data_IF_793595492236
#
_entry.id   IF_793595492236
#
_cell.length_a   1.000
_cell.length_b   1.000
_cell.length_c   1.000
_cell.angle_alpha   90.00
_cell.angle_beta   90.00
_cell.angle_gamma   90.00
#
_symmetry.space_group_name_H-M   'P 1'
#
loop_
_entity.id
_entity.type
_entity.pdbx_description
1 polymer ?
#
# COMPACT_ATOMS: atom_id res chain seq x y z
N UNK A 1 -17.59 0.80 -26.54
CA UNK A 1 -17.65 1.95 -26.67
C UNK A 1 -17.80 3.31 -25.77
N UNK A 2 -19.15 2.32 -24.73
CA UNK A 2 -19.83 3.51 -23.96
C UNK A 2 -18.85 3.61 -22.76
N UNK A 3 -17.99 2.22 -22.16
CA UNK A 3 -16.87 2.70 -21.14
C UNK A 3 -16.14 3.58 -20.91
N UNK A 4 -15.30 3.71 -22.04
CA UNK A 4 -14.31 4.81 -22.36
C UNK A 4 -14.67 6.22 -22.25
N UNK A 5 -16.20 6.35 -22.58
CA UNK A 5 -16.61 7.71 -22.91
C UNK A 5 -17.36 8.48 -21.40
N UNK A 6 -17.85 7.32 -20.61
CA UNK A 6 -18.18 7.46 -18.95
C UNK A 6 -16.42 7.37 -18.25
N UNK A 7 -15.50 6.78 -18.78
CA UNK A 7 -14.14 6.86 -17.60
C UNK A 7 -13.89 8.70 -18.01
N UNK A 8 -13.68 9.20 -19.39
CA UNK A 8 -13.55 10.28 -19.49
C UNK A 8 -14.18 11.47 -19.51
N UNK A 9 -15.89 11.20 -18.71
CA UNK A 9 -16.20 11.79 -17.78
C UNK A 9 -16.47 12.18 -16.68
N UNK A 10 -15.56 11.26 -16.03
CA UNK A 10 -15.06 11.01 -14.31
C UNK A 10 -14.44 12.24 -14.14
N UNK A 11 -13.90 12.90 -12.74
CA UNK A 11 -13.55 14.16 -12.29
C UNK A 11 -12.06 13.79 -12.58
N UNK A 12 -10.84 15.06 -12.63
CA UNK A 12 -9.53 14.66 -12.93
C UNK A 12 -8.88 14.03 -11.45
N UNK A 13 -9.66 14.74 -10.38
CA UNK A 13 -9.09 13.76 -8.71
C UNK A 13 -9.26 12.27 -9.20
N UNK A 14 -10.27 11.45 -9.73
CA UNK A 14 -10.62 10.04 -9.60
C UNK A 14 -9.55 9.30 -10.84
N UNK A 15 -9.10 10.13 -11.48
CA UNK A 15 -7.95 9.52 -12.77
C UNK A 15 -6.76 9.82 -11.40
N UNK A 16 -6.57 10.94 -11.10
CA UNK A 16 -5.13 11.07 -9.94
C UNK A 16 -5.25 10.35 -9.13
N UNK A 17 -6.06 9.63 -8.11
CA UNK A 17 -6.01 8.63 -7.15
C UNK A 17 -5.85 7.07 -7.77
N UNK A 18 -6.87 6.64 -9.01
CA UNK A 18 -6.44 6.02 -10.12
C UNK A 18 -4.84 5.82 -10.43
N UNK A 19 -4.51 6.59 -10.91
CA UNK A 19 -2.58 6.67 -11.76
C UNK A 19 -1.80 6.33 -9.78
N UNK A 20 -2.12 6.94 -9.22
CA UNK A 20 -1.51 6.69 -7.59
C UNK A 20 -1.42 5.54 -6.97
N UNK A 21 -2.65 5.32 -7.09
CA UNK A 21 -2.76 3.60 -6.73
C UNK A 21 -1.91 2.53 -7.36
N UNK A 22 -2.07 2.76 -9.02
CA UNK A 22 -1.47 1.81 -9.83
C UNK A 22 -0.21 1.97 -9.86
N UNK A 23 0.80 3.21 -9.74
CA UNK A 23 1.97 3.76 -9.60
C UNK A 23 2.29 2.74 -8.24
N UNK A 24 1.75 3.16 -6.90
CA UNK A 24 2.07 2.41 -5.94
C UNK A 24 1.92 0.44 -6.07
N UNK A 25 1.33 0.39 -6.70
CA UNK A 25 0.92 -1.34 -7.10
C UNK A 25 2.21 -1.72 -8.09
N UNK A 26 2.35 -0.97 -8.86
CA UNK A 26 3.64 -1.47 -9.58
C UNK A 26 4.68 -1.26 -8.93
N UNK A 27 4.83 -0.07 -8.28
CA UNK A 27 6.27 -0.12 -7.22
C UNK A 27 6.54 -1.61 -6.51
N UNK A 28 5.38 -1.76 -5.92
CA UNK A 28 4.51 -2.78 -4.56
C UNK A 28 5.50 -4.08 -5.45
N UNK A 29 5.18 -4.21 -6.98
CA UNK A 29 5.67 -5.50 -7.43
C UNK A 29 6.85 -5.61 -8.01
N UNK A 30 7.71 -4.70 -8.66
CA UNK A 30 8.73 -4.36 -8.66
C UNK A 30 9.69 -3.99 -7.56
N UNK A 31 9.49 -3.73 -6.49
CA UNK A 31 10.15 -4.18 -5.29
C UNK A 31 11.23 -5.33 -5.03
N UNK A 32 10.73 -6.41 -5.44
CA UNK A 32 11.92 -7.36 -5.06
C UNK A 32 13.19 -7.46 -6.21
N UNK A 33 12.90 -6.77 -7.59
CA UNK A 33 14.08 -6.79 -8.23
C UNK A 33 14.63 -5.15 -7.92
N UNK A 34 14.30 -4.04 -7.67
CA UNK A 34 14.78 -2.93 -6.87
C UNK A 34 15.72 -3.13 -6.03
N UNK A 35 15.35 -4.15 -4.99
CA UNK A 35 16.75 -4.19 -3.89
C UNK A 35 17.74 -4.97 -3.77
N UNK A 36 18.79 -4.15 -3.69
CA UNK A 36 19.76 -4.91 -3.84
C UNK A 36 20.38 -6.09 -2.83
N UNK A 37 19.82 -5.94 -1.96
CA UNK A 37 20.22 -6.74 -0.39
C UNK A 37 19.08 -6.79 0.47
N UNK A 38 19.33 -8.12 0.93
CA UNK A 38 17.94 -8.69 2.09
C UNK A 38 17.74 -7.97 3.03
N UNK A 39 16.44 -7.57 3.17
CA UNK A 39 16.14 -6.90 4.01
C UNK A 39 16.75 -7.13 5.61
N UNK A 40 16.08 -8.47 5.74
CA UNK A 40 16.56 -8.95 7.03
C UNK A 40 17.75 -9.34 7.36
N UNK A 41 18.83 -9.37 6.30
CA UNK A 41 20.33 -9.71 7.20
C UNK A 41 20.79 -8.58 7.66
N UNK A 42 20.53 -8.76 9.14
CA UNK A 42 21.22 -8.27 10.20
C UNK A 42 22.73 -8.06 10.37
N UNK A 43 23.77 -7.59 9.47
CA UNK A 43 24.88 -7.16 9.01
C UNK A 43 25.67 -7.13 10.12
N UNK A 44 26.43 -8.27 10.58
CA UNK A 44 27.87 -7.86 11.44
C UNK A 44 29.11 -6.79 11.32
N UNK A 45 28.80 -5.96 10.33
CA UNK A 45 29.64 -4.94 9.36
C UNK A 45 29.43 -3.50 10.28
N UNK A 46 29.71 -2.75 8.68
CA UNK A 46 29.63 -1.64 8.82
C UNK A 46 28.08 -0.93 9.70
N UNK A 47 27.92 -0.40 10.94
CA UNK A 47 26.73 0.32 11.24
C UNK A 47 26.84 1.71 10.74
N UNK A 48 25.77 2.34 10.88
CA UNK A 48 25.86 3.78 10.83
C UNK A 48 26.45 4.55 9.49
N UNK A 49 26.35 4.09 8.45
CA UNK A 49 27.14 4.32 7.40
C UNK A 49 26.46 5.37 6.93
N UNK A 50 26.88 6.55 6.10
CA UNK A 50 26.09 7.38 5.25
C UNK A 50 25.37 6.82 4.20
N UNK A 51 24.76 7.54 3.08
CA UNK A 51 24.58 7.44 1.73
C UNK A 51 25.84 7.14 0.91
N UNK A 52 25.82 5.99 0.19
CA UNK A 52 26.63 5.87 -0.98
C UNK A 52 26.06 4.65 -1.63
N UNK A 53 26.80 4.82 -2.71
CA UNK A 53 26.40 4.14 -4.37
C UNK A 53 26.21 2.63 -4.03
N UNK A 54 26.70 2.40 -2.54
CA UNK A 54 26.01 0.60 -2.44
C UNK A 54 25.03 0.60 -1.82
N UNK A 55 24.77 1.56 -1.06
CA UNK A 55 23.68 1.68 0.15
C UNK A 55 23.04 3.39 -0.47
N UNK A 56 22.10 3.65 -0.98
CA UNK A 56 21.54 4.85 -1.22
C UNK A 56 20.79 5.25 0.02
N UNK A 57 19.85 4.77 1.06
CA UNK A 57 20.04 5.51 1.81
C UNK A 57 20.70 5.25 3.31
N UNK A 58 21.77 4.85 3.07
CA UNK A 58 22.88 4.09 4.03
C UNK A 58 22.65 3.08 4.84
N UNK A 59 22.93 2.64 6.03
CA UNK A 59 22.87 1.85 7.03
C UNK A 59 22.61 1.99 7.94
N UNK A 60 21.87 1.07 8.75
CA UNK A 60 21.11 1.74 10.44
C UNK A 60 22.18 0.95 11.12
N UNK A 61 21.94 1.43 12.73
CA UNK A 61 22.09 0.80 13.97
C UNK A 61 22.90 -0.84 13.93
N UNK A 62 21.64 -1.44 13.27
CA UNK A 62 22.30 -3.57 13.44
C UNK A 62 22.97 -3.59 12.14
N UNK A 63 23.17 -2.53 11.55
CA UNK A 63 24.33 -3.16 9.84
C UNK A 63 23.33 -3.56 8.63
N UNK A 64 21.88 -2.83 8.63
CA UNK A 64 21.10 -3.16 7.87
C UNK A 64 20.69 -2.23 6.42
N UNK A 65 20.67 -2.62 5.34
CA UNK A 65 20.49 -1.66 3.91
C UNK A 65 19.20 -0.84 3.99
N UNK A 66 19.18 0.45 4.39
CA UNK A 66 17.40 1.17 4.73
C UNK A 66 16.62 1.33 3.17
N UNK A 67 17.52 1.52 2.09
CA UNK A 67 17.15 1.37 1.19
C UNK A 67 16.05 -0.02 0.57
N UNK A 68 16.57 -0.82 0.88
CA UNK A 68 16.30 -2.59 0.77
C UNK A 68 14.68 -2.71 1.61
N UNK A 69 15.34 -1.80 3.23
CA UNK A 69 13.67 -2.12 3.82
C UNK A 69 12.81 -1.15 3.40
N UNK A 70 13.26 0.13 2.91
CA UNK A 70 11.81 0.69 2.35
C UNK A 70 11.31 0.22 1.13
N UNK A 71 11.91 -0.09 0.61
CA UNK A 71 11.42 -0.64 -0.70
C UNK A 71 10.41 -2.07 -0.45
N UNK A 72 11.06 -2.72 0.28
CA UNK A 72 10.06 -4.08 0.77
C UNK A 72 9.03 -3.64 1.84
N UNK A 73 9.19 -2.69 2.72
CA UNK A 73 8.08 -1.85 3.08
C UNK A 73 7.13 -1.70 2.67
N UNK A 74 7.29 -1.22 1.25
CA UNK A 74 6.30 -0.66 0.00
C UNK A 74 5.26 -1.58 -0.19
N UNK A 75 6.28 -3.03 -0.15
CA UNK A 75 4.95 -4.18 -0.12
C UNK A 75 4.15 -5.00 1.09
N UNK A 76 5.11 -4.96 2.13
CA UNK A 76 4.47 -5.10 3.41
C UNK A 76 3.11 -4.25 3.43
N UNK A 77 3.22 -2.87 2.80
CA UNK A 77 2.23 -1.69 3.53
C UNK A 77 0.93 -2.00 2.65
N UNK A 78 1.31 -2.31 1.45
CA UNK A 78 0.63 -2.81 0.23
C UNK A 78 -0.82 -3.90 0.47
N UNK A 79 0.30 -5.31 1.24
CA UNK A 79 -0.48 -5.94 1.59
C UNK A 79 -1.20 -6.31 2.67
N UNK A 80 -1.20 -5.42 4.03
CA UNK A 80 -1.93 -4.85 4.95
C UNK A 80 -2.64 -4.14 4.87
N UNK A 81 -2.27 -3.20 4.35
CA UNK A 81 -3.87 -2.31 3.71
C UNK A 81 -4.98 -2.73 3.11
N UNK A 82 -4.18 -3.48 2.00
CA UNK A 82 -5.54 -4.47 1.23
C UNK A 82 -6.18 -5.40 2.24
N UNK A 83 -5.48 -6.35 3.14
CA UNK A 83 -6.12 -7.29 3.91
C UNK A 83 -7.25 -6.43 4.90
N UNK A 84 -6.45 -5.34 5.25
CA UNK A 84 -7.58 -4.42 6.24
C UNK A 84 -8.91 -4.34 5.55
N UNK A 85 -8.75 -3.27 4.45
CA UNK A 85 -9.95 -3.00 3.70
C UNK A 85 -10.96 -3.94 3.35
N UNK A 86 -10.43 -5.29 3.05
CA UNK A 86 -11.13 -6.37 2.21
C UNK A 86 -11.86 -6.73 4.29
N UNK A 87 -11.32 -6.84 4.70
CA UNK A 87 -11.63 -7.26 6.06
C UNK A 87 -12.70 -6.69 6.62
N UNK A 88 -12.56 -5.09 6.46
CA UNK A 88 -13.31 -4.16 7.01
C UNK A 88 -14.87 -3.69 5.97
N UNK A 89 -14.28 -4.36 5.19
CA UNK A 89 -15.90 -4.52 3.75
C UNK A 89 -16.35 -5.47 4.20
N UNK A 90 -15.54 -6.79 4.34
CA UNK A 90 -16.48 -7.96 4.52
C UNK A 90 -17.60 -7.95 5.81
N UNK A 91 -16.77 -7.17 7.30
CA UNK A 91 -17.48 -7.32 8.45
C UNK A 91 -18.11 -6.18 8.50
N UNK A 92 -18.04 -4.64 8.12
CA UNK A 92 -18.67 -3.76 7.73
C UNK A 92 -19.67 -3.58 7.02
N UNK A 93 -19.66 -3.97 6.12
CA UNK A 93 -20.91 -3.86 5.10
C UNK A 93 -22.25 -4.99 5.41
N UNK A 94 -21.80 -5.98 5.94
CA UNK A 94 -23.60 -6.81 6.46
C UNK A 94 -23.66 -5.64 7.52
N UNK A 95 -22.66 -5.79 8.59
CA UNK A 95 -23.42 -4.57 9.86
C UNK A 95 -24.25 -3.69 9.58
N UNK A 96 -23.69 -3.00 8.46
CA UNK A 96 -24.24 -1.86 7.82
C UNK A 96 -25.69 -2.28 7.16
N UNK A 97 -25.69 -3.26 6.57
CA UNK A 97 -26.97 -3.44 5.87
C UNK A 97 -28.10 -3.89 6.90
N UNK A 98 -27.35 -4.65 8.30
CA UNK A 98 -28.23 -5.31 9.05
C UNK A 98 -29.12 -3.76 10.13
N UNK A 99 -28.06 -2.82 10.28
CA UNK A 99 -28.00 -1.70 10.85
C UNK A 99 -29.63 -0.81 10.41
N UNK A 100 -29.25 -0.84 8.77
CA UNK A 100 -30.29 -0.24 7.94
C UNK A 100 -31.50 -0.69 7.84
N UNK A 101 -31.73 -1.65 8.10
CA UNK A 101 -32.89 -2.32 8.24
C UNK A 101 -33.99 -2.45 9.30
N UNK A 102 -33.03 -2.17 10.43
CA UNK A 102 -34.10 -2.17 11.40
C UNK A 102 -34.03 0.01 11.51
N UNK A 103 -32.95 0.38 11.41
CA UNK A 103 -33.67 1.95 11.23
C UNK A 103 -34.63 2.09 10.08
N UNK A 104 -35.05 1.66 9.11
CA UNK A 104 -35.77 1.61 8.73
C UNK A 104 -37.47 1.22 8.99
N UNK A 105 -37.27 0.04 10.28
CA UNK A 105 -38.30 0.02 10.77
C UNK A 105 -38.93 0.89 12.04
N UNK A 106 -38.30 2.08 12.63
CA UNK A 106 -37.89 3.07 13.30
C UNK A 106 -38.83 4.46 12.59
N UNK A 107 -37.82 4.47 11.35
CA UNK A 107 -38.55 5.78 10.54
C UNK A 107 -40.00 5.55 10.03
N UNK A 108 -40.26 4.04 10.11
CA UNK A 108 -41.93 3.76 9.81
C UNK A 108 -43.31 3.77 10.67
N UNK A 109 -42.80 4.10 11.67
CA UNK A 109 -44.06 4.59 13.09
C UNK A 109 -43.53 6.61 13.21
#
# INVERSE_FOLDING_TARGET
>A
MKFLTWWRSLNTRIHVSVFMLLFLAVLSALAPFISPFPSDEMGTGQTLLGPTWKHPFGIDSMGRDQFSRVTEGIRLSAFIGFTVMSTSLLVGVPVGILSAYKGSLLDSL
#
